data_IF_272611126224
#
_entry.id   IF_272611126224
#
_cell.length_a   1.000
_cell.length_b   1.000
_cell.length_c   1.000
_cell.angle_alpha   90.00
_cell.angle_beta   90.00
_cell.angle_gamma   90.00
#
_symmetry.space_group_name_H-M   'P 1'
#
loop_
_entity.id
_entity.type
_entity.pdbx_description
1 polymer ?
#
# COMPACT_ATOMS: atom_id res chain seq x y z
N UNK A 1 -3.27 -6.49 -9.82
CA UNK A 1 -2.01 -6.99 -10.76
C UNK A 1 -2.66 -8.47 -11.71
N UNK A 2 -3.16 -8.47 -12.20
CA UNK A 2 -3.81 -9.66 -13.00
C UNK A 2 -2.78 -9.79 -14.37
N UNK A 3 -2.54 -8.61 -14.67
CA UNK A 3 -1.84 -8.50 -15.49
C UNK A 3 0.00 -9.22 -15.49
N UNK A 4 0.48 -9.79 -14.43
CA UNK A 4 1.74 -10.24 -13.83
C UNK A 4 1.50 -11.87 -14.30
N UNK A 5 0.31 -11.96 -13.43
CA UNK A 5 -0.45 -13.60 -13.86
C UNK A 5 -0.33 -13.91 -15.16
N UNK A 6 -1.13 -12.61 -15.90
CA UNK A 6 -1.70 -13.32 -17.32
C UNK A 6 -0.47 -13.67 -18.40
N UNK A 7 0.92 -12.73 -17.79
CA UNK A 7 2.24 -12.54 -18.40
C UNK A 7 2.72 -13.91 -17.83
N UNK A 8 2.74 -14.13 -17.12
CA UNK A 8 3.41 -15.80 -16.37
C UNK A 8 2.18 -16.81 -17.08
N UNK A 9 0.90 -16.89 -16.84
CA UNK A 9 0.65 -17.67 -17.91
C UNK A 9 1.27 -18.66 -19.35
N UNK A 10 1.68 -17.39 -19.41
CA UNK A 10 2.32 -17.63 -21.24
C UNK A 10 3.76 -17.73 -21.10
N UNK A 11 4.59 -17.33 -20.15
CA UNK A 11 5.92 -17.08 -20.21
C UNK A 11 6.33 -17.76 -18.27
N UNK A 12 6.04 -19.18 -18.90
CA UNK A 12 5.89 -20.52 -17.06
C UNK A 12 6.90 -20.35 -16.57
N UNK A 13 8.55 -20.36 -17.29
CA UNK A 13 9.41 -20.27 -16.59
C UNK A 13 10.04 -19.02 -16.21
N UNK A 14 9.41 -17.73 -16.55
CA UNK A 14 9.85 -16.50 -16.33
C UNK A 14 9.92 -16.04 -14.44
N UNK A 15 9.00 -17.07 -13.87
CA UNK A 15 8.79 -16.86 -12.84
C UNK A 15 9.57 -16.23 -11.41
N UNK A 16 10.56 -16.74 -11.34
CA UNK A 16 11.99 -16.36 -10.61
C UNK A 16 12.37 -14.94 -11.10
N UNK A 17 12.75 -14.88 -12.22
CA UNK A 17 13.06 -13.81 -13.15
C UNK A 17 12.43 -12.32 -13.06
N UNK A 18 10.89 -12.36 -12.83
CA UNK A 18 9.83 -11.64 -12.97
C UNK A 18 9.89 -11.30 -11.33
N UNK A 19 9.65 -12.07 -10.31
CA UNK A 19 9.24 -11.71 -8.79
C UNK A 19 11.15 -10.94 -8.57
N UNK A 20 12.11 -11.65 -9.03
CA UNK A 20 13.46 -10.98 -8.91
C UNK A 20 13.29 -9.75 -9.34
N UNK A 21 12.66 -9.21 -10.48
CA UNK A 21 12.41 -7.56 -10.92
C UNK A 21 11.92 -7.08 -9.53
N UNK A 22 10.58 -7.57 -9.97
CA UNK A 22 9.48 -6.89 -9.18
C UNK A 22 9.53 -6.82 -7.32
N UNK A 23 11.04 -7.33 -7.10
CA UNK A 23 11.46 -6.90 -5.95
C UNK A 23 12.41 -5.67 -5.39
N UNK A 24 12.60 -5.38 -6.71
CA UNK A 24 13.14 -3.90 -6.45
C UNK A 24 11.96 -2.28 -6.85
N UNK A 25 11.27 -2.93 -6.93
CA UNK A 25 10.05 -2.35 -7.27
C UNK A 25 9.03 -1.97 -5.79
N UNK A 26 9.07 -3.38 -5.20
CA UNK A 26 8.37 -3.47 -4.16
C UNK A 26 8.03 -2.38 -3.02
N UNK A 27 7.10 -1.57 -2.84
CA UNK A 27 6.61 -0.91 -1.50
C UNK A 27 7.00 -1.41 -0.20
N UNK A 28 6.60 -2.48 0.14
CA UNK A 28 7.22 -2.77 0.97
C UNK A 28 8.66 -3.10 1.42
N UNK A 29 9.45 -3.25 0.50
CA UNK A 29 11.46 -2.95 0.47
C UNK A 29 11.38 -1.16 0.87
N UNK A 30 10.56 -0.55 0.23
CA UNK A 30 10.94 1.32 0.28
C UNK A 30 10.17 1.37 1.63
N UNK A 31 9.07 0.55 2.13
CA UNK A 31 8.53 1.46 3.17
C UNK A 31 9.35 0.59 4.54
N UNK A 32 10.48 -0.02 4.74
CA UNK A 32 11.32 -0.66 5.43
C UNK A 32 12.51 0.80 5.55
N UNK A 33 12.41 1.65 4.81
CA UNK A 33 13.85 2.59 4.55
C UNK A 33 13.06 4.20 5.06
N UNK A 34 11.76 4.13 5.04
CA UNK A 34 11.02 5.35 5.51
C UNK A 34 11.39 5.69 6.76
N UNK A 35 11.83 7.21 7.18
CA UNK A 35 11.67 7.59 8.68
C UNK A 35 10.42 8.69 8.88
N UNK A 36 10.22 9.22 7.54
CA UNK A 36 9.30 10.45 7.92
C UNK A 36 8.08 9.70 8.29
N UNK A 37 7.02 10.91 9.04
CA UNK A 37 5.89 10.97 9.37
C UNK A 37 4.93 10.71 8.45
N UNK A 38 4.17 9.45 8.47
CA UNK A 38 3.18 8.63 7.28
C UNK A 38 1.83 8.33 7.72
N UNK A 39 1.18 9.18 7.13
CA UNK A 39 -0.32 8.47 7.10
C UNK A 39 -1.11 7.53 6.20
N UNK A 40 -1.59 6.32 6.02
CA UNK A 40 -2.13 5.41 5.30
C UNK A 40 -3.67 5.67 5.62
N UNK A 41 -4.20 4.98 4.39
CA UNK A 41 -5.57 4.00 4.61
C UNK A 41 -5.45 2.92 4.25
N UNK A 42 -6.32 1.95 4.78
CA UNK A 42 -6.63 0.98 3.99
C UNK A 42 -8.40 0.67 3.80
N UNK A 43 -8.96 -0.38 3.30
CA UNK A 43 -9.60 -0.26 3.00
C UNK A 43 -10.32 -1.92 3.01
N UNK A 44 -10.91 -2.45 4.00
CA UNK A 44 -11.07 -4.18 4.08
C UNK A 44 -11.57 -4.81 3.13
N UNK A 45 -13.11 -4.39 2.07
CA UNK A 45 -12.79 -4.95 0.95
C UNK A 45 -12.45 -4.85 -0.48
N UNK A 46 -10.85 -4.19 -0.79
CA UNK A 46 -10.50 -3.30 -1.38
C UNK A 46 -9.58 -5.12 -2.09
N UNK A 47 -10.44 -5.31 -3.23
CA UNK A 47 -9.53 -6.49 -4.33
C UNK A 47 -8.72 -6.39 -5.48
N UNK A 48 -8.71 -4.63 -5.52
CA UNK A 48 -7.55 -3.71 -6.48
C UNK A 48 -6.06 -4.10 -5.71
N UNK A 49 -6.14 -3.26 -4.49
CA UNK A 49 -5.24 -3.32 -3.63
C UNK A 49 -5.62 -4.25 -2.21
N UNK A 50 -5.27 -5.31 -1.95
CA UNK A 50 -5.59 -6.12 -1.17
C UNK A 50 -5.45 -5.58 0.36
N UNK A 51 -6.26 -5.67 1.70
CA UNK A 51 -5.72 -5.49 2.83
C UNK A 51 -3.99 -6.15 3.76
N UNK A 52 -4.31 -7.03 3.06
CA UNK A 52 -2.79 -8.03 3.61
C UNK A 52 -1.43 -7.33 2.57
N UNK A 53 -1.66 -6.72 1.19
CA UNK A 53 -0.40 -5.87 1.07
C UNK A 53 -0.34 -4.56 1.24
N UNK A 54 -1.45 -3.96 1.44
CA UNK A 54 -1.44 -2.79 2.24
C UNK A 54 -0.47 -2.65 3.83
N UNK A 55 -1.11 -3.73 4.38
CA UNK A 55 -0.38 -3.84 5.65
C UNK A 55 0.71 -4.54 5.66
N UNK A 56 1.15 -5.29 4.73
CA UNK A 56 2.65 -5.60 4.20
C UNK A 56 3.50 -4.43 4.11
N UNK A 57 3.23 -3.48 3.61
CA UNK A 57 4.03 -2.21 3.53
C UNK A 57 3.82 -1.23 4.79
N UNK A 58 2.74 -1.07 4.94
CA UNK A 58 2.55 -0.21 6.56
C UNK A 58 3.01 -0.82 8.07
N UNK A 59 2.98 -2.10 8.08
CA UNK A 59 4.15 -2.89 9.10
C UNK A 59 5.61 -2.91 9.05
N UNK A 60 6.16 -2.94 7.90
CA UNK A 60 6.93 -2.65 7.53
C UNK A 60 7.61 -0.92 7.64
N UNK A 61 6.97 -0.14 7.47
CA UNK A 61 7.37 1.14 8.11
C UNK A 61 8.08 1.35 9.09
N UNK A 62 9.44 2.11 9.20
CA UNK A 62 9.93 2.62 10.28
C UNK A 62 9.70 4.04 11.27
N UNK A 63 9.36 4.89 10.17
CA UNK A 63 9.17 6.13 10.98
C UNK A 63 7.66 6.18 11.59
N UNK A 64 7.43 7.50 12.22
CA UNK A 64 6.15 7.44 12.98
C UNK A 64 5.15 7.33 11.88
N UNK A 65 3.66 6.40 12.41
CA UNK A 65 2.61 5.96 11.36
C UNK A 65 1.42 6.17 11.91
N UNK A 66 0.77 6.90 11.05
CA UNK A 66 -1.31 6.57 11.65
C UNK A 66 -1.64 5.63 10.69
N UNK A 67 -2.80 5.30 10.30
CA UNK A 67 -3.47 4.73 9.53
C UNK A 67 -5.08 4.33 9.95
N UNK A 68 -5.74 5.07 8.56
CA UNK A 68 -7.32 5.13 8.91
C UNK A 68 -7.53 3.79 8.19
N UNK A 69 -8.51 2.91 8.88
CA UNK A 69 -9.09 1.76 8.13
C UNK A 69 -11.00 2.44 7.82
N UNK A 70 -11.18 1.54 6.89
CA UNK A 70 -12.41 1.64 6.08
C UNK A 70 -12.92 0.26 6.03
N UNK A 71 -13.73 -0.01 6.87
CA UNK A 71 -13.83 -1.58 6.99
C UNK A 71 -15.04 -1.70 5.66
N UNK A 72 -16.10 -1.11 5.05
CA UNK A 72 -17.04 -1.30 4.21
C UNK A 72 -17.10 -1.22 2.49
N UNK A 73 -15.58 0.22 2.54
CA UNK A 73 -15.06 0.61 1.61
C UNK A 73 -14.39 -0.39 0.61
N UNK A 74 -14.11 -0.44 -1.03
CA UNK A 74 -13.56 -1.20 -1.61
C UNK A 74 -12.62 -0.13 -2.13
N UNK A 75 -12.06 -0.26 -3.48
CA UNK A 75 -10.67 0.72 -3.76
C UNK A 75 -11.13 2.18 -3.49
N UNK A 76 -12.21 2.69 -3.60
CA UNK A 76 -12.20 4.05 -3.42
C UNK A 76 -11.72 4.67 -2.10
N UNK A 77 -11.45 3.43 -1.42
CA UNK A 77 -10.73 3.49 0.04
C UNK A 77 -11.84 4.84 1.01
N UNK A 78 -11.38 6.08 1.83
CA UNK A 78 -11.96 6.64 2.50
C UNK A 78 -12.30 7.70 1.61
N UNK A 79 -12.56 8.15 0.28
CA UNK A 79 -12.80 9.49 -0.56
C UNK A 79 -12.41 10.73 -0.05
N UNK A 80 -13.44 11.40 0.01
CA UNK A 80 -13.39 12.81 0.90
C UNK A 80 -13.37 12.69 2.02
N UNK A 81 -13.57 11.44 2.55
CA UNK A 81 -13.26 11.29 4.63
C UNK A 81 -11.91 11.30 4.86
N UNK A 82 -11.01 10.56 3.69
CA UNK A 82 -9.39 10.23 3.96
C UNK A 82 -9.03 11.75 3.87
N UNK A 83 -9.74 12.55 2.60
CA UNK A 83 -9.34 13.71 2.40
C UNK A 83 -9.16 14.73 3.55
N UNK A 84 -9.71 14.60 4.16
CA UNK A 84 -10.12 15.46 5.72
C UNK A 84 -9.08 14.88 6.75
N UNK A 85 -8.93 13.65 6.90
CA UNK A 85 -7.79 12.97 7.55
C UNK A 85 -6.22 13.60 7.02
N UNK A 86 -6.24 13.48 6.01
CA UNK A 86 -4.75 14.42 5.37
C UNK A 86 -4.41 15.72 6.00
N UNK A 87 -5.85 16.34 5.58
CA UNK A 87 -5.25 17.89 5.91
C UNK A 87 -5.31 17.91 7.67
N UNK A 88 -5.89 17.28 8.62
CA UNK A 88 -5.56 17.08 9.84
C UNK A 88 -4.37 16.50 10.31
N UNK A 89 -4.18 15.46 9.53
CA UNK A 89 -2.27 15.15 10.30
C UNK A 89 -1.61 16.00 9.60
N UNK A 90 -1.61 16.72 8.81
CA UNK A 90 -0.50 17.90 8.09
C UNK A 90 -0.40 19.08 9.12
N UNK A 91 -1.81 19.05 9.55
CA UNK A 91 -2.38 20.50 10.47
C UNK A 91 -1.51 20.27 11.91
N UNK A 92 -1.56 18.89 12.05
CA UNK A 92 -0.73 18.52 13.95
C UNK A 92 0.37 18.21 13.43
N UNK A 93 1.13 18.35 11.79
CA UNK A 93 2.70 18.06 11.92
C UNK A 93 3.61 19.40 12.40
N UNK A 94 3.01 20.38 11.22
CA UNK A 94 3.01 21.54 10.75
C UNK A 94 2.36 22.86 10.99
N UNK A 95 1.42 22.46 12.13
CA UNK A 95 0.54 23.65 12.70
C UNK A 95 1.34 23.75 14.03
#
# INVERSE_FOLDING_TARGET
YSEIANYLKTHRHHVDQVYRTLSYFDGVNFAARISASSLFSVALMDMICPPSTVYAAYNNLRGPKEIRVYEFNDHEGGGNYQTLEKMKFLQKLWG
#
